data_IF_054594064597
#
_entry.id   IF_054594064597
#
_cell.length_a   1.000
_cell.length_b   1.000
_cell.length_c   1.000
_cell.angle_alpha   90.00
_cell.angle_beta   90.00
_cell.angle_gamma   90.00
#
_symmetry.space_group_name_H-M   'P 1'
#
loop_
_entity.id
_entity.type
_entity.pdbx_description
1 polymer ?
#
# COMPACT_ATOMS: atom_id res chain seq x y z
N UNK A 1 13.07 -0.02 -14.32
CA UNK A 1 12.29 0.11 -13.15
C UNK A 1 11.84 -1.35 -12.88
N UNK A 2 11.03 -1.66 -11.73
CA UNK A 2 10.56 -3.14 -11.48
C UNK A 2 9.53 -2.80 -10.09
N UNK A 3 8.95 -4.28 -9.75
CA UNK A 3 8.29 -3.80 -8.65
C UNK A 3 7.98 -5.11 -7.63
N UNK A 4 8.27 -5.20 -6.91
CA UNK A 4 8.41 -6.15 -5.58
C UNK A 4 7.86 -5.74 -4.41
N UNK A 5 6.79 -6.15 -4.22
CA UNK A 5 6.27 -5.97 -2.78
C UNK A 5 6.63 -5.76 -1.38
N UNK A 6 7.45 -7.35 -1.36
CA UNK A 6 7.76 -7.82 -0.53
C UNK A 6 8.98 -7.20 0.04
N UNK A 7 9.83 -6.11 -0.44
CA UNK A 7 11.27 -5.76 -0.51
C UNK A 7 10.90 -4.74 1.03
N UNK A 8 9.53 -4.07 0.82
CA UNK A 8 9.56 -2.97 1.60
C UNK A 8 9.69 -3.30 3.45
N UNK A 9 9.51 -4.89 3.32
CA UNK A 9 9.52 -5.52 4.99
C UNK A 9 10.72 -6.47 4.89
N UNK A 10 11.11 -7.14 3.86
CA UNK A 10 12.30 -8.15 4.02
C UNK A 10 13.71 -6.79 4.57
N UNK A 11 14.15 -7.84 5.83
CA UNK A 11 15.51 -6.53 6.61
C UNK A 11 16.83 -6.81 5.78
N UNK A 12 16.87 -7.35 5.12
CA UNK A 12 18.48 -7.37 4.14
C UNK A 12 18.29 -6.38 2.91
N UNK A 13 16.89 -5.78 2.47
CA UNK A 13 17.31 -5.17 1.03
C UNK A 13 17.63 -4.36 1.04
N UNK A 14 17.08 -3.23 1.79
CA UNK A 14 18.05 -1.93 2.01
C UNK A 14 19.50 -2.01 1.62
N UNK A 15 20.41 -2.90 2.98
CA UNK A 15 21.48 -3.02 2.93
C UNK A 15 21.94 -3.54 0.79
N UNK A 16 21.01 -4.29 0.39
CA UNK A 16 21.20 -4.94 -1.01
C UNK A 16 21.72 -4.38 -1.78
N UNK A 17 20.31 -3.12 -1.65
CA UNK A 17 19.99 -2.45 -3.03
C UNK A 17 20.93 -0.91 -2.66
N UNK A 18 21.18 -0.61 -1.32
CA UNK A 18 22.24 0.24 -1.21
C UNK A 18 23.69 0.31 -1.80
N UNK A 19 24.29 -1.46 -1.74
CA UNK A 19 25.43 -2.15 -2.41
C UNK A 19 24.68 -1.96 -3.74
N UNK A 20 23.75 -2.05 -4.95
CA UNK A 20 23.95 -2.03 -5.96
C UNK A 20 24.34 -0.45 -6.29
N UNK A 21 23.62 0.42 -5.84
CA UNK A 21 23.58 2.03 -6.00
C UNK A 21 22.87 2.13 -5.06
N UNK A 22 24.12 3.24 -4.24
CA UNK A 22 23.50 4.02 -3.48
C UNK A 22 22.27 5.53 -3.85
N UNK A 23 22.98 5.78 -4.85
CA UNK A 23 21.57 6.66 -5.61
C UNK A 23 20.65 6.39 -6.32
N UNK A 24 20.12 4.92 -6.03
CA UNK A 24 18.48 4.38 -6.30
C UNK A 24 17.82 5.13 -5.50
N UNK A 25 16.40 5.62 -6.83
CA UNK A 25 15.16 6.35 -6.59
C UNK A 25 14.50 5.00 -5.81
N UNK A 26 13.54 5.26 -4.87
CA UNK A 26 12.87 4.15 -4.24
C UNK A 26 11.04 4.82 -4.16
N UNK A 27 10.24 4.14 -4.48
CA UNK A 27 8.66 4.21 -4.40
C UNK A 27 7.98 3.09 -3.54
N UNK A 28 7.45 3.88 -2.47
CA UNK A 28 6.66 2.83 -1.67
C UNK A 28 5.31 3.34 -1.98
N UNK A 29 4.30 2.41 -2.20
CA UNK A 29 2.63 2.71 -2.27
C UNK A 29 2.35 2.47 -0.93
N UNK A 30 1.61 2.96 -0.56
CA UNK A 30 0.97 2.91 1.07
C UNK A 30 -0.66 2.89 1.49
N UNK A 31 -1.24 2.52 2.05
CA UNK A 31 -2.58 2.34 2.14
C UNK A 31 -2.82 2.48 3.65
N UNK A 32 -4.31 3.06 3.94
CA UNK A 32 -4.61 2.26 5.16
C UNK A 32 -4.30 1.26 5.85
N UNK A 33 -3.20 0.68 6.50
CA UNK A 33 -2.89 -0.39 7.43
C UNK A 33 -4.18 -1.20 7.94
N UNK A 34 -4.90 -0.87 8.12
CA UNK A 34 -6.40 -1.92 8.05
C UNK A 34 -7.24 -2.20 7.06
N UNK A 35 -7.00 -1.47 6.28
CA UNK A 35 -7.92 -1.77 4.82
C UNK A 35 -7.13 -2.61 4.06
N UNK A 36 -5.40 -2.34 4.07
CA UNK A 36 -4.67 -3.50 3.37
C UNK A 36 -4.25 -4.85 4.47
N UNK A 37 -4.28 -4.98 5.74
CA UNK A 37 -4.49 -6.17 6.10
C UNK A 37 -5.82 -7.06 5.73
N UNK A 38 -6.71 -6.36 5.53
CA UNK A 38 -8.70 -7.28 4.75
C UNK A 38 -7.74 -7.47 3.63
N UNK A 39 -7.67 -6.78 3.10
CA UNK A 39 -7.07 -7.16 1.36
C UNK A 39 -5.92 -7.84 1.26
N UNK A 40 -4.75 -8.63 2.38
CA UNK A 40 -3.90 -9.22 2.36
C UNK A 40 -4.79 -10.60 2.60
N UNK A 41 -5.43 -10.58 3.92
CA UNK A 41 -6.32 -11.55 4.28
C UNK A 41 -7.42 -12.36 3.08
N UNK A 42 -7.94 -11.63 2.36
CA UNK A 42 -8.98 -11.59 1.07
C UNK A 42 -7.90 -12.65 0.04
N UNK A 43 -6.77 -11.73 0.03
CA UNK A 43 -6.02 -12.33 -0.85
C UNK A 43 -5.92 -14.06 -0.86
N UNK A 44 -5.41 -14.44 0.40
CA UNK A 44 -5.07 -15.46 0.99
C UNK A 44 -6.14 -16.34 0.86
N UNK A 45 -7.28 -15.89 1.90
CA UNK A 45 -8.57 -16.80 1.44
C UNK A 45 -9.04 -17.36 0.02
N UNK A 46 -8.80 -16.14 -0.90
CA UNK A 46 -9.00 -16.93 -2.14
C UNK A 46 -8.29 -17.95 -2.81
N UNK A 47 -6.92 -18.18 -1.96
CA UNK A 47 -6.05 -19.24 -2.26
C UNK A 47 -6.46 -20.58 -1.49
N UNK A 48 -6.34 -20.37 0.37
CA UNK A 48 -6.73 -21.14 1.25
C UNK A 48 -8.04 -20.98 1.85
N UNK A 49 -9.30 -21.92 1.25
CA UNK A 49 -10.40 -21.38 1.94
C UNK A 49 -10.60 -21.48 3.42
N UNK A 50 -9.93 -22.83 3.87
CA UNK A 50 -10.31 -23.62 4.70
C UNK A 50 -9.32 -22.81 6.14
N UNK A 51 -9.38 -20.93 5.63
CA UNK A 51 -8.13 -20.26 6.54
C UNK A 51 -9.18 -19.91 7.96
N UNK A 52 -8.78 -19.54 9.16
CA UNK A 52 -9.10 -18.94 9.77
C UNK A 52 -9.51 -17.57 9.68
N UNK A 53 -10.51 -17.11 10.68
CA UNK A 53 -11.19 -16.04 10.47
C UNK A 53 -10.01 -15.07 10.81
N UNK A 54 -10.44 -13.57 10.12
CA UNK A 54 -9.95 -12.50 10.15
C UNK A 54 -9.23 -12.13 11.56
N UNK A 55 -10.43 -12.51 12.51
CA UNK A 55 -10.49 -12.36 14.24
C UNK A 55 -9.19 -13.04 14.74
N UNK A 56 -9.70 -14.16 14.43
CA UNK A 56 -8.86 -15.17 14.97
C UNK A 56 -6.99 -15.24 14.54
N UNK A 57 -6.74 -14.81 13.55
CA UNK A 57 -5.18 -14.46 12.80
C UNK A 57 -5.30 -12.85 13.43
N UNK A 58 -5.74 -11.96 13.56
CA UNK A 58 -5.61 -10.62 13.88
C UNK A 58 -4.86 -10.67 15.38
N UNK A 59 -5.73 -10.81 16.59
CA UNK A 59 -5.71 -10.81 17.64
C UNK A 59 -4.85 -12.39 18.47
N UNK A 60 -4.34 -12.04 19.40
CA UNK A 60 -3.99 -12.84 20.33
C UNK A 60 -5.20 -13.02 21.63
N UNK A 61 -6.04 -11.91 21.60
CA UNK A 61 -6.93 -12.01 22.72
C UNK A 61 -7.93 -10.67 22.00
N UNK A 62 -9.19 -11.05 21.29
CA UNK A 62 -10.19 -10.13 20.92
C UNK A 62 -10.60 -8.89 21.96
N UNK A 63 -10.75 -9.69 23.41
CA UNK A 63 -11.68 -9.25 24.26
C UNK A 63 -10.55 -8.28 24.67
N UNK A 64 -9.51 -8.51 24.87
CA UNK A 64 -8.45 -7.27 25.36
C UNK A 64 -7.74 -6.47 24.66
N UNK A 65 -8.21 -6.52 23.12
CA UNK A 65 -8.04 -5.57 22.22
C UNK A 65 -6.52 -5.90 22.13
N UNK A 66 -5.53 -7.46 22.15
CA UNK A 66 -4.47 -7.78 22.04
C UNK A 66 -3.93 -8.14 20.61
N UNK A 67 -3.84 -7.30 19.52
CA UNK A 67 -3.87 -7.46 17.97
C UNK A 67 -2.13 -8.05 18.26
N UNK A 68 -2.23 -9.09 17.24
CA UNK A 68 -1.01 -10.58 17.39
C UNK A 68 -0.41 -9.66 16.04
N UNK A 69 1.03 -9.32 16.22
CA UNK A 69 1.84 -8.56 15.45
C UNK A 69 2.75 -9.33 14.77
N UNK A 70 2.72 -10.66 15.11
CA UNK A 70 3.25 -11.60 14.52
C UNK A 70 3.12 -12.29 13.45
N UNK A 71 1.27 -12.15 12.80
CA UNK A 71 1.03 -12.02 11.88
C UNK A 71 1.06 -11.28 10.41
N UNK A 72 2.12 -12.00 9.30
CA UNK A 72 2.23 -10.70 8.24
C UNK A 72 1.30 -10.00 7.84
N UNK A 73 0.24 -10.13 8.15
CA UNK A 73 -0.92 -9.12 7.62
C UNK A 73 -1.28 -7.86 8.53
N UNK A 74 -0.75 -8.22 9.67
CA UNK A 74 -0.59 -7.26 10.59
C UNK A 74 0.68 -6.19 10.44
N UNK A 75 1.96 -7.32 10.12
CA UNK A 75 3.07 -6.33 10.65
C UNK A 75 3.67 -5.60 8.84
N UNK A 76 3.15 -6.28 8.26
CA UNK A 76 3.20 -5.29 6.67
C UNK A 76 2.92 -3.84 7.03
N UNK A 77 1.61 -3.76 7.75
CA UNK A 77 1.24 -2.43 7.87
C UNK A 77 2.16 -1.34 9.05
N UNK A 78 2.47 -1.93 10.12
CA UNK A 78 3.93 -0.71 10.46
C UNK A 78 4.50 -0.34 9.58
N UNK A 79 4.05 0.72 9.02
CA UNK A 79 5.24 1.53 7.76
C UNK A 79 6.32 2.28 8.75
N UNK A 80 5.89 2.88 9.77
CA UNK A 80 7.43 3.53 10.79
C UNK A 80 8.45 2.40 10.61
N UNK A 81 8.44 1.37 11.26
CA UNK A 81 9.02 0.23 11.57
C UNK A 81 10.37 0.31 10.63
N UNK A 82 9.24 -0.16 9.64
CA UNK A 82 9.83 -0.85 8.28
C UNK A 82 10.90 0.62 7.79
N UNK A 83 10.46 1.47 7.51
CA UNK A 83 11.34 2.56 7.41
C UNK A 83 12.31 2.97 8.15
N UNK A 84 12.06 2.73 9.19
CA UNK A 84 13.43 2.79 10.17
C UNK A 84 14.74 1.96 9.51
N UNK A 85 14.43 1.04 8.81
CA UNK A 85 15.09 0.11 8.64
C UNK A 85 15.74 0.25 7.21
N UNK A 86 15.21 1.42 6.37
CA UNK A 86 15.51 1.87 5.02
C UNK A 86 16.36 3.16 5.04
N UNK A 87 15.61 4.26 5.80
CA UNK A 87 16.44 5.32 6.30
C UNK A 87 17.85 4.95 7.18
N UNK A 88 18.38 3.54 7.37
CA UNK A 88 19.59 3.58 7.83
C UNK A 88 21.10 3.58 6.46
N UNK A 89 20.13 3.07 5.17
CA UNK A 89 21.18 3.06 3.97
C UNK A 89 20.66 4.39 3.29
N UNK A 90 19.62 4.70 2.82
CA UNK A 90 18.58 5.86 2.10
C UNK A 90 18.50 6.81 2.57
N UNK A 91 18.88 8.46 2.28
CA UNK A 91 17.68 9.10 2.48
C UNK A 91 16.49 9.43 2.70
N UNK A 92 15.76 10.00 2.90
CA UNK A 92 14.23 10.29 3.02
C UNK A 92 13.92 10.75 1.26
N UNK A 93 15.06 11.81 1.43
CA UNK A 93 14.32 12.34 -0.28
C UNK A 93 15.22 11.45 -1.58
N UNK A 94 15.35 10.24 -1.49
CA UNK A 94 15.37 9.12 -2.40
C UNK A 94 13.99 8.43 -2.15
N UNK A 95 13.02 8.61 -1.28
CA UNK A 95 11.92 7.67 -1.24
C UNK A 95 10.67 8.29 -1.26
N UNK A 96 9.89 7.98 -2.62
CA UNK A 96 8.64 8.65 -2.70
C UNK A 96 7.24 7.87 -1.90
N UNK A 97 6.96 8.57 -1.34
CA UNK A 97 5.48 7.78 -0.75
C UNK A 97 4.54 7.81 -1.60
N UNK A 98 3.40 7.14 -1.99
CA UNK A 98 2.13 7.60 -3.21
C UNK A 98 1.27 7.18 -2.51
N UNK A 99 -0.31 7.79 -1.94
CA UNK A 99 -1.19 7.14 -1.45
C UNK A 99 -1.96 6.51 -2.16
N UNK A 100 -2.02 5.09 -1.66
CA UNK A 100 -2.96 4.09 -2.65
C UNK A 100 -4.95 4.66 -2.72
N UNK A 101 -5.22 5.60 -1.51
CA UNK A 101 -6.13 5.74 -1.82
C UNK A 101 -6.54 7.09 -2.96
N UNK A 102 -5.36 7.94 -3.22
CA UNK A 102 -5.19 9.20 -3.84
C UNK A 102 -5.12 9.05 -5.33
N UNK A 103 -3.99 7.36 -5.45
CA UNK A 103 -4.38 6.71 -6.80
C UNK A 103 -5.32 5.88 -7.24
N UNK A 104 -6.68 5.84 -6.48
CA UNK A 104 -7.67 5.39 -6.62
C UNK A 104 -8.68 6.54 -7.59
N UNK A 105 -8.86 7.80 -6.32
CA UNK A 105 -9.53 8.83 -6.60
C UNK A 105 -8.90 9.58 -7.47
N UNK A 106 -8.00 10.35 -8.03
CA UNK A 106 -7.44 11.26 -8.46
C UNK A 106 -5.68 9.96 -9.40
N UNK A 107 -5.39 9.53 -9.96
CA UNK A 107 -4.41 9.18 -10.30
C UNK A 107 -3.96 9.96 -11.25
N UNK A 108 -4.44 10.40 -11.75
CA UNK A 108 -3.10 11.70 -12.68
C UNK A 108 -2.73 12.52 -11.75
N UNK A 109 -3.33 12.83 -10.64
CA UNK A 109 -2.46 13.85 -9.77
C UNK A 109 -1.27 12.93 -9.06
N UNK A 110 -1.55 11.10 -8.50
CA UNK A 110 -0.36 11.23 -8.03
C UNK A 110 0.37 10.82 -9.21
N UNK A 111 0.32 10.19 -10.34
CA UNK A 111 1.40 9.95 -11.25
C UNK A 111 2.21 11.02 -11.95
N UNK A 112 1.23 12.67 -11.77
CA UNK A 112 2.29 14.03 -11.86
C UNK A 112 3.52 13.87 -10.74
N UNK A 113 3.31 13.23 -9.31
CA UNK A 113 3.95 13.71 -8.49
C UNK A 113 5.17 12.57 -8.22
N UNK A 114 4.94 11.33 -8.79
CA UNK A 114 5.58 10.51 -9.33
C UNK A 114 6.85 10.58 -10.44
N UNK A 115 6.42 11.38 -11.46
CA UNK A 115 6.87 11.80 -12.66
C UNK A 115 8.21 12.61 -12.35
N UNK A 116 7.40 13.98 -11.39
CA UNK A 116 7.98 15.08 -10.75
C UNK A 116 9.53 14.21 -10.14
N UNK A 117 9.10 13.02 -9.06
CA UNK A 117 10.41 12.64 -8.25
C UNK A 117 11.31 12.04 -9.06
N UNK A 118 10.97 11.02 -10.17
CA UNK A 118 11.67 10.34 -10.95
C UNK A 118 13.03 11.42 -12.27
N UNK A 119 12.23 12.69 -12.06
CA UNK A 119 12.72 13.93 -13.26
C UNK A 119 12.53 13.46 -14.25
N UNK A 120 11.01 13.00 -14.84
CA UNK A 120 10.39 13.12 -16.05
C UNK A 120 9.54 13.90 -16.39
N UNK A 121 9.26 14.19 -17.61
CA UNK A 121 8.37 14.98 -18.26
C UNK A 121 6.80 14.44 -17.51
N UNK A 122 6.06 15.86 -17.24
CA UNK A 122 4.52 15.23 -17.07
C UNK A 122 3.60 14.77 -18.04
N UNK A 123 3.63 13.76 -18.51
CA UNK A 123 3.08 13.33 -20.03
C UNK A 123 2.03 12.32 -19.80
N UNK A 124 1.71 11.72 -18.61
CA UNK A 124 0.85 10.96 -18.23
C UNK A 124 -0.18 12.10 -17.23
N UNK A 125 -1.46 12.27 -17.69
CA UNK A 125 -2.35 13.07 -17.69
C UNK A 125 -3.70 12.16 -17.22
N UNK A 126 -4.78 13.20 -16.75
CA UNK A 126 -6.15 12.58 -16.90
C UNK A 126 -6.73 12.15 -17.87
N UNK A 127 -6.44 12.46 -19.20
CA UNK A 127 -6.81 12.39 -20.80
C UNK A 127 -6.44 10.90 -20.40
N UNK A 128 -5.45 9.76 -20.02
CA UNK A 128 -4.50 8.67 -19.33
C UNK A 128 -5.85 7.39 -19.20
N UNK A 129 -6.81 8.06 -18.30
CA UNK A 129 -7.62 7.47 -17.00
C UNK A 129 -8.94 7.79 -18.12
N UNK A 130 -9.97 5.85 -17.34
CA UNK A 130 -11.32 6.54 -16.83
C UNK A 130 -11.86 5.43 -15.99
N UNK A 131 -12.90 6.11 -15.74
CA UNK A 131 -13.02 5.12 -14.12
C UNK A 131 -14.22 4.29 -15.04
N UNK A 132 -13.87 3.13 -14.33
CA UNK A 132 -15.04 1.86 -14.85
C UNK A 132 -16.25 1.51 -13.42
N UNK A 133 -17.26 2.10 -14.46
CA UNK A 133 -18.46 2.30 -12.58
C UNK A 133 -18.58 0.33 -12.29
N UNK A 134 -18.30 -0.18 -13.55
CA UNK A 134 -18.98 -1.46 -12.78
C UNK A 134 -17.86 -2.12 -12.38
N UNK A 135 -16.59 -1.94 -12.36
CA UNK A 135 -15.30 -2.22 -11.84
C UNK A 135 -15.07 -1.97 -10.37
N UNK A 136 -15.29 -0.26 -10.39
CA UNK A 136 -15.19 0.78 -9.49
C UNK A 136 -13.50 1.23 -9.20
N UNK A 137 -13.14 1.13 -10.06
CA UNK A 137 -11.51 1.58 -10.29
C UNK A 137 -11.39 2.09 -11.85
N UNK A 138 -10.28 3.36 -11.48
CA UNK A 138 -9.78 3.72 -12.49
C UNK A 138 -9.34 2.85 -13.42
N UNK A 139 -9.30 3.19 -14.76
CA UNK A 139 -8.63 2.07 -15.87
C UNK A 139 -7.88 2.94 -16.88
N UNK A 140 -6.87 2.16 -17.60
CA UNK A 140 -6.01 3.19 -18.82
C UNK A 140 -6.70 3.29 -19.93
N UNK A 141 -7.00 4.44 -20.07
CA UNK A 141 -7.37 4.78 -21.64
C UNK A 141 -6.26 4.52 -22.87
N UNK A 142 -6.36 3.79 -23.67
CA UNK A 142 -5.30 4.22 -24.58
C UNK A 142 -5.43 5.02 -25.86
N UNK A 143 -5.03 5.63 -26.62
CA UNK A 143 -5.16 6.40 -27.77
C UNK A 143 -5.80 5.37 -28.72
N UNK A 144 -6.77 5.72 -29.18
CA UNK A 144 -7.79 4.96 -30.48
C UNK A 144 -7.09 4.20 -31.54
N UNK A 145 -5.85 4.94 -32.05
CA UNK A 145 -4.80 4.07 -32.25
C UNK A 145 -3.95 2.67 -31.94
N UNK A 146 -3.70 2.72 -31.02
CA UNK A 146 -3.41 1.85 -30.12
C UNK A 146 -4.10 0.89 -29.26
N UNK A 147 -5.43 -0.01 -29.62
CA UNK A 147 -6.24 -1.03 -29.01
C UNK A 147 -6.96 -0.59 -28.01
N UNK A 148 -7.62 -1.65 -27.41
CA UNK A 148 -8.72 -1.09 -26.57
C UNK A 148 -8.07 -1.04 -25.14
N UNK A 149 -9.51 -0.33 -24.09
CA UNK A 149 -8.58 0.52 -23.13
C UNK A 149 -8.58 -0.94 -21.60
N UNK A 150 -7.83 -0.61 -21.17
CA UNK A 150 -7.06 -1.32 -20.16
C UNK A 150 -7.63 -1.00 -18.46
N UNK A 151 -8.38 -2.45 -18.16
CA UNK A 151 -8.20 -2.37 -16.86
C UNK A 151 -7.32 -3.38 -16.06
N UNK A 152 -7.27 -3.00 -15.03
CA UNK A 152 -6.83 -4.49 -14.23
C UNK A 152 -7.43 -5.58 -13.92
N UNK A 153 -6.69 -6.57 -13.86
CA UNK A 153 -7.19 -8.15 -14.11
C UNK A 153 -8.07 -8.65 -12.86
N UNK A 154 -9.07 -9.46 -12.78
CA UNK A 154 -9.76 -9.59 -11.67
C UNK A 154 -9.23 -10.20 -10.28
N UNK A 155 -7.64 -10.18 -10.43
CA UNK A 155 -7.18 -10.35 -8.77
C UNK A 155 -6.80 -8.98 -8.51
N UNK A 156 -7.82 -7.74 -8.91
CA UNK A 156 -7.12 -6.46 -8.23
C UNK A 156 -8.42 -5.94 -8.25
N UNK A 157 -8.79 -5.23 -7.14
CA UNK A 157 -9.96 -4.66 -6.77
C UNK A 157 -11.16 -6.06 -6.14
N UNK A 158 -10.70 -7.23 -5.09
CA UNK A 158 -11.42 -8.22 -4.57
C UNK A 158 -12.36 -7.09 -4.00
N UNK A 159 -13.65 -7.55 -3.48
CA UNK A 159 -14.84 -7.46 -3.06
C UNK A 159 -14.20 -8.08 -1.39
N UNK A 160 -13.73 -7.01 -0.81
CA UNK A 160 -13.12 -7.53 0.45
C UNK A 160 -14.42 -8.24 1.45
N UNK A 161 -14.30 -9.51 2.14
CA UNK A 161 -14.95 -10.09 3.80
C UNK A 161 -15.42 -8.98 4.25
N UNK A 162 -16.49 -9.24 5.29
CA UNK A 162 -17.22 -7.92 5.72
C UNK A 162 -16.35 -8.51 7.22
N UNK A 163 -15.65 -7.52 7.93
CA UNK A 163 -14.81 -7.84 9.06
C UNK A 163 -16.03 -7.15 10.10
N UNK A 164 -16.16 -7.84 11.53
CA UNK A 164 -16.45 -7.20 12.55
C UNK A 164 -16.05 -5.50 12.73
N UNK A 165 -16.89 -4.62 13.25
CA UNK A 165 -16.43 -3.18 13.30
C UNK A 165 -15.96 -2.44 14.28
N UNK A 166 -15.80 -4.08 15.44
CA UNK A 166 -15.40 -3.57 16.58
C UNK A 166 -13.75 -3.79 16.30
N UNK A 167 -13.85 -4.85 15.79
CA UNK A 167 -12.46 -5.62 15.35
C UNK A 167 -11.32 -4.22 14.54
N UNK A 168 -12.47 -3.41 13.69
CA UNK A 168 -11.82 -2.76 12.58
C UNK A 168 -11.58 -1.59 13.22
N UNK A 169 -12.04 -1.01 14.58
CA UNK A 169 -11.84 -0.08 15.26
C UNK A 169 -10.80 -0.26 16.23
N UNK A 170 -10.50 -1.73 16.81
CA UNK A 170 -9.47 -1.65 17.61
C UNK A 170 -8.04 -2.06 16.82
N UNK A 171 -8.20 -2.57 15.30
CA UNK A 171 -6.92 -2.27 14.30
C UNK A 171 -6.88 -1.14 14.67
N UNK A 172 -7.56 0.07 14.59
CA UNK A 172 -7.63 1.55 13.77
C UNK A 172 -6.76 2.03 15.18
N UNK A 173 -7.30 1.88 16.05
CA UNK A 173 -6.81 2.47 17.39
C UNK A 173 -5.25 1.41 17.69
N UNK A 174 -5.39 0.00 17.59
CA UNK A 174 -3.65 0.02 17.31
C UNK A 174 -2.86 0.12 16.43
N UNK A 175 -2.87 0.90 14.85
CA UNK A 175 -2.58 1.58 13.82
C UNK A 175 -2.04 2.35 14.44
N UNK A 176 -2.95 3.69 14.88
CA UNK A 176 -3.31 4.93 15.10
C UNK A 176 -1.41 5.77 15.45
N UNK A 177 -0.85 5.17 16.76
CA UNK A 177 0.44 5.82 17.30
C UNK A 177 1.58 5.58 16.09
N UNK A 178 1.31 4.26 15.20
CA UNK A 178 2.33 4.19 14.05
C UNK A 178 2.13 4.91 12.96
N UNK A 179 1.06 5.25 13.08
CA UNK A 179 0.54 5.79 12.05
C UNK A 179 0.82 7.34 11.95
N UNK A 180 0.64 7.54 13.05
CA UNK A 180 0.89 9.43 13.63
C UNK A 180 2.87 9.21 12.95
N UNK A 181 3.57 8.58 13.91
CA UNK A 181 4.66 8.83 13.56
C UNK A 181 5.08 8.48 11.97
N UNK A 182 5.09 7.59 11.52
CA UNK A 182 4.94 7.69 9.58
C UNK A 182 4.75 8.95 9.17
N UNK A 183 3.81 9.43 9.22
CA UNK A 183 2.86 10.95 8.92
C UNK A 183 4.41 11.95 9.36
N UNK A 184 4.75 12.07 10.77
CA UNK A 184 5.95 13.05 11.13
C UNK A 184 7.39 12.33 10.26
N UNK A 185 7.55 11.46 10.18
CA UNK A 185 8.84 10.45 9.70
C UNK A 185 8.72 10.96 7.76
N UNK A 186 7.71 11.08 7.32
CA UNK A 186 7.41 11.71 5.94
C UNK A 186 7.10 12.93 5.55
N UNK A 187 6.79 13.56 6.53
CA UNK A 187 6.33 14.83 6.37
C UNK A 187 4.93 15.13 5.69
N UNK A 188 4.36 13.90 5.38
CA UNK A 188 2.92 14.21 4.67
C UNK A 188 1.92 13.04 5.81
N UNK A 189 0.82 13.71 6.08
CA UNK A 189 -0.52 13.00 6.60
C UNK A 189 -1.54 12.53 5.48
N UNK A 190 -1.53 11.16 5.70
CA UNK A 190 -2.38 10.29 4.23
C UNK A 190 -3.83 10.59 4.84
N UNK A 191 -4.28 10.26 6.20
CA UNK A 191 -5.62 10.94 6.75
C UNK A 191 -6.16 9.32 7.17
N UNK A 192 -5.50 8.46 7.70
CA UNK A 192 -5.77 7.01 7.61
C UNK A 192 -6.15 7.05 9.15
N UNK A 193 -7.06 8.35 9.56
CA UNK A 193 -7.56 7.69 11.03
C UNK A 193 -9.58 7.30 10.71
#
# INVERSE_FOLDING_TARGET
>A
MEKTPSYFVTKETPQRISAMSRDTKLIVVVRDPVTRAISDYTQTLSKTPDLPSFQDLAFRNQSLGVVDVSWNAIRIGLYALHLENWLRYFPLAQIHFVSGERLISDPAGELARVQDFLGLKRIVTDKHFYFNRTKGFPCLKKPESSGSPRCLGKSKGRTHVQIDRDAVEQLRDFYRPYNVKFYEMVGHDFKWE
#
